data_IF_347987258965
#
_entry.id   IF_347987258965
#
_cell.length_a   1.000
_cell.length_b   1.000
_cell.length_c   1.000
_cell.angle_alpha   90.00
_cell.angle_beta   90.00
_cell.angle_gamma   90.00
#
_symmetry.space_group_name_H-M   'P 1'
#
loop_
_entity.id
_entity.type
_entity.pdbx_description
1 polymer ?
#
# COMPACT_ATOMS: atom_id res chain seq x y z
N UNK A 1 -7.51 -7.81 19.79
CA UNK A 1 -8.05 -8.17 18.08
C UNK A 1 -6.35 -8.57 17.67
N UNK A 2 -6.52 -9.62 16.85
CA UNK A 2 -5.34 -10.25 16.61
C UNK A 2 -4.77 -9.79 15.58
N UNK A 3 -3.23 -9.28 15.92
CA UNK A 3 -2.35 -7.95 14.77
C UNK A 3 -2.17 -9.10 13.46
N UNK A 4 -2.70 -8.59 12.56
CA UNK A 4 -2.73 -9.47 11.19
C UNK A 4 -1.44 -8.66 10.61
N UNK A 5 -0.50 -9.56 10.03
CA UNK A 5 0.49 -8.66 9.09
C UNK A 5 0.80 -8.51 7.85
N UNK A 6 -0.11 -7.23 7.46
CA UNK A 6 -0.83 -7.04 6.41
C UNK A 6 0.42 -5.38 6.14
N UNK A 7 0.82 -5.36 5.25
CA UNK A 7 1.52 -3.48 4.91
C UNK A 7 1.38 -3.67 3.20
N UNK A 8 1.60 -1.89 3.40
CA UNK A 8 1.51 -0.86 2.40
C UNK A 8 3.17 -0.89 1.78
N UNK A 9 3.67 -1.37 0.38
CA UNK A 9 4.50 -0.77 -0.09
C UNK A 9 4.73 0.10 -1.24
N UNK A 10 4.94 1.24 -1.30
CA UNK A 10 5.24 1.42 -2.54
C UNK A 10 6.41 1.59 -3.48
N UNK A 11 6.45 1.55 -4.48
CA UNK A 11 7.23 1.22 -5.66
C UNK A 11 7.30 1.80 -6.84
N UNK A 12 8.62 2.14 -7.12
CA UNK A 12 8.58 2.98 -8.59
C UNK A 12 9.69 2.23 -9.79
N UNK A 13 9.13 2.25 -10.97
CA UNK A 13 9.48 1.41 -11.96
C UNK A 13 10.44 2.59 -12.29
N UNK A 14 12.26 1.62 -12.45
CA UNK A 14 13.24 3.01 -12.53
C UNK A 14 13.88 1.67 -13.24
N UNK A 15 14.92 1.88 -14.54
CA UNK A 15 15.56 1.40 -15.10
C UNK A 15 15.71 0.12 -15.67
N UNK A 16 14.07 -0.52 -15.81
CA UNK A 16 13.48 -2.35 -15.85
C UNK A 16 12.86 -2.78 -14.92
N UNK A 17 13.17 -2.20 -13.94
CA UNK A 17 12.95 -2.93 -12.72
C UNK A 17 11.89 -1.67 -11.40
N UNK A 18 11.08 -2.60 -10.57
CA UNK A 18 10.91 -1.24 -9.47
C UNK A 18 11.42 -1.93 -8.38
N UNK A 19 11.92 -0.91 -7.81
CA UNK A 19 12.30 -0.39 -6.60
C UNK A 19 11.37 -0.04 -5.57
N UNK A 20 11.73 -0.75 -4.31
CA UNK A 20 10.75 -0.23 -3.28
C UNK A 20 11.00 0.92 -3.00
N UNK A 21 10.42 2.29 -2.93
CA UNK A 21 10.64 3.33 -1.97
C UNK A 21 10.12 3.97 -0.86
N UNK A 22 9.36 3.07 -0.23
CA UNK A 22 8.28 3.17 0.83
C UNK A 22 7.71 2.19 1.36
N UNK A 23 7.46 1.67 2.90
CA UNK A 23 6.96 0.92 3.41
C UNK A 23 6.15 1.22 4.58
N UNK A 24 4.94 0.98 4.47
CA UNK A 24 3.56 1.55 5.77
C UNK A 24 3.88 -0.08 6.36
N UNK A 25 4.33 -0.13 7.51
CA UNK A 25 4.25 -1.21 8.23
C UNK A 25 3.14 -0.86 9.39
N UNK A 26 2.24 -1.82 9.11
CA UNK A 26 1.09 -1.44 10.62
C UNK A 26 0.51 -3.36 11.10
N UNK A 27 0.67 -3.63 12.14
CA UNK A 27 -0.18 -4.36 12.75
C UNK A 27 -1.52 -4.23 13.16
N UNK A 28 -1.62 -3.90 11.67
CA UNK A 28 -3.27 -3.28 11.23
C UNK A 28 -4.57 -4.69 10.67
N UNK A 29 -5.44 -4.47 11.43
CA UNK A 29 -6.56 -5.22 11.33
C UNK A 29 -6.90 -5.35 9.88
N UNK A 30 -6.76 -6.58 9.41
CA UNK A 30 -7.15 -6.59 7.40
C UNK A 30 -8.43 -5.96 7.12
N UNK A 31 -9.84 -5.90 7.88
CA UNK A 31 -10.80 -5.12 7.26
C UNK A 31 -10.25 -3.85 7.18
N UNK A 32 -9.36 -3.70 8.31
CA UNK A 32 -9.00 -2.02 7.81
C UNK A 32 -8.51 -1.39 6.82
N UNK A 33 -7.06 -2.35 6.87
CA UNK A 33 -6.42 -2.19 5.27
C UNK A 33 -6.59 -2.46 4.06
N UNK A 34 -7.64 -3.66 4.23
CA UNK A 34 -8.40 -3.74 2.84
C UNK A 34 -9.63 -2.35 2.04
N UNK A 35 -10.04 -2.01 3.63
CA UNK A 35 -11.12 -0.81 3.40
C UNK A 35 -10.10 0.55 2.40
N UNK A 36 -8.96 0.60 3.33
CA UNK A 36 -8.17 1.56 3.17
C UNK A 36 -7.38 1.32 1.72
N UNK A 37 -7.61 -0.05 1.04
CA UNK A 37 -7.03 -0.02 -0.34
C UNK A 37 -7.70 0.29 -1.29
N UNK A 38 -8.97 0.09 -0.87
CA UNK A 38 -10.06 0.23 -1.48
C UNK A 38 -10.26 1.00 -1.95
N UNK A 39 -10.12 2.73 -1.26
CA UNK A 39 -10.19 3.93 -1.13
C UNK A 39 -9.02 4.67 -2.13
N UNK A 40 -7.85 4.01 -2.45
CA UNK A 40 -6.67 4.46 -3.13
C UNK A 40 -7.03 4.75 -4.40
N UNK A 41 -6.74 6.02 -4.99
CA UNK A 41 -6.52 6.46 -6.52
C UNK A 41 -5.54 5.40 -6.94
N UNK A 42 -5.66 5.15 -8.28
CA UNK A 42 -4.78 4.62 -9.35
C UNK A 42 -5.74 3.47 -9.88
N UNK A 43 -4.66 2.53 -11.04
CA UNK A 43 -5.80 2.26 -12.08
C UNK A 43 -4.90 0.70 -11.98
N UNK A 44 -5.51 -0.48 -12.18
CA UNK A 44 -5.26 -1.98 -11.90
C UNK A 44 -3.83 -2.11 -13.25
N UNK A 45 -3.92 -1.17 -14.20
CA UNK A 45 -3.12 -1.24 -15.68
C UNK A 45 -1.70 -0.48 -15.53
N UNK A 46 -0.28 -0.54 -15.82
CA UNK A 46 0.47 0.41 -15.91
C UNK A 46 0.78 0.98 -16.94
N UNK A 47 1.13 2.48 -16.91
CA UNK A 47 1.04 3.23 -18.10
C UNK A 47 2.43 3.80 -17.84
N UNK A 48 2.45 4.75 -18.96
CA UNK A 48 3.94 5.64 -19.09
C UNK A 48 4.15 6.54 -17.95
N UNK A 49 2.64 7.49 -17.54
CA UNK A 49 2.58 8.03 -16.91
C UNK A 49 2.38 7.10 -15.51
N UNK A 50 2.09 6.11 -15.25
CA UNK A 50 1.45 5.49 -13.83
C UNK A 50 2.53 4.27 -13.38
N UNK A 51 4.08 5.16 -13.38
CA UNK A 51 5.21 4.58 -12.78
C UNK A 51 5.39 4.24 -11.68
N UNK A 52 4.42 4.76 -10.86
CA UNK A 52 3.98 4.59 -9.16
C UNK A 52 3.67 3.33 -8.71
N UNK A 53 3.61 2.05 -8.38
CA UNK A 53 2.38 0.92 -8.15
C UNK A 53 2.67 0.91 -6.09
N UNK A 54 1.02 1.30 -5.65
CA UNK A 54 1.47 0.77 -4.34
C UNK A 54 0.82 -0.64 -3.88
N UNK A 55 1.17 -1.30 -3.26
CA UNK A 55 1.10 -3.07 -2.90
C UNK A 55 0.77 -3.26 -1.51
N UNK A 56 -0.44 -3.99 -1.60
CA UNK A 56 -0.75 -4.44 -0.36
C UNK A 56 -0.31 -6.26 -0.47
N UNK A 57 0.45 -6.20 0.79
CA UNK A 57 1.00 -7.33 0.86
C UNK A 57 0.86 -7.88 2.11
N UNK A 58 0.87 -9.35 2.49
CA UNK A 58 0.82 -9.97 3.31
C UNK A 58 2.42 -10.80 3.87
N UNK A 59 2.21 -10.63 4.78
CA UNK A 59 3.33 -11.39 5.69
C UNK A 59 3.24 -12.69 6.56
N UNK A 60 3.41 -13.53 5.68
CA UNK A 60 2.72 -15.14 6.54
C UNK A 60 4.16 -15.40 6.61
N UNK A 61 4.22 -16.54 7.79
CA UNK A 61 5.31 -16.99 8.43
C UNK A 61 6.12 -18.21 7.13
N UNK A 62 5.22 -18.67 6.34
CA UNK A 62 5.30 -19.22 5.26
C UNK A 62 5.90 -18.79 3.79
N UNK A 63 5.36 -17.75 3.70
CA UNK A 63 5.61 -17.16 2.33
C UNK A 63 5.70 -15.47 3.11
N UNK A 64 7.28 -15.27 3.16
CA UNK A 64 7.58 -13.79 3.01
C UNK A 64 6.64 -12.84 2.03
N UNK A 65 6.00 -11.49 2.46
CA UNK A 65 5.54 -10.51 1.61
C UNK A 65 4.92 -11.03 0.14
N UNK A 66 4.14 -12.11 0.31
CA UNK A 66 2.86 -12.17 -0.43
C UNK A 66 2.26 -11.12 -0.80
N UNK A 67 2.38 -10.73 -2.45
CA UNK A 67 1.52 -9.83 -2.78
C UNK A 67 0.15 -10.16 -2.90
N UNK A 68 -0.76 -9.49 -2.51
CA UNK A 68 -2.26 -9.41 -2.59
C UNK A 68 -2.70 -8.70 -3.70
N UNK A 69 -2.77 -7.34 -3.79
CA UNK A 69 -3.31 -6.31 -4.25
C UNK A 69 -2.05 -5.40 -5.17
N UNK A 70 -2.58 -4.58 -5.82
CA UNK A 70 -1.43 -3.66 -6.56
C UNK A 70 -2.43 -2.94 -7.39
N UNK A 71 -2.13 -1.33 -7.15
CA UNK A 71 -2.67 -0.32 -8.24
C UNK A 71 -1.42 0.25 -8.50
N UNK A 72 -1.32 0.83 -9.49
CA UNK A 72 -0.51 1.78 -10.67
C UNK A 72 -0.95 3.03 -10.59
N UNK A 73 -0.33 3.88 -9.80
CA UNK A 73 -0.67 5.47 -9.58
C UNK A 73 0.40 6.69 -10.18
N UNK A 74 -0.21 7.74 -10.44
CA UNK A 74 0.67 9.14 -10.84
C UNK A 74 1.48 9.34 -9.41
N UNK A 75 2.19 10.39 -9.64
CA UNK A 75 2.48 11.30 -8.57
C UNK A 75 1.37 12.05 -7.61
N UNK A 76 0.60 12.44 -8.03
CA UNK A 76 -0.55 13.76 -8.00
C UNK A 76 -1.06 12.30 -7.11
N UNK A 77 -2.10 11.41 -7.44
CA UNK A 77 -2.59 10.26 -6.84
C UNK A 77 -1.83 9.59 -5.63
N UNK A 78 -0.65 9.46 -5.75
CA UNK A 78 0.52 9.03 -4.92
C UNK A 78 0.17 9.81 -3.21
N UNK A 79 0.94 11.24 -3.60
CA UNK A 79 0.38 12.53 -2.42
C UNK A 79 -1.01 12.11 -2.14
N UNK A 80 -2.02 12.05 -2.28
CA UNK A 80 -3.42 12.10 -2.15
C UNK A 80 -3.73 10.12 -1.03
N UNK A 81 -3.20 9.55 -1.79
CA UNK A 81 -2.91 8.05 -1.30
C UNK A 81 -2.14 7.75 -0.41
N UNK A 82 -0.88 8.66 0.00
CA UNK A 82 0.13 8.76 0.92
C UNK A 82 -0.94 9.41 2.04
N UNK A 83 -1.21 11.07 1.77
CA UNK A 83 -2.17 11.15 2.72
C UNK A 83 -3.22 10.73 3.51
N UNK A 84 -4.30 9.44 2.67
CA UNK A 84 -4.72 9.12 3.31
C UNK A 84 -4.54 7.78 3.58
N UNK A 85 -3.15 6.93 3.77
CA UNK A 85 -2.83 6.42 4.08
C UNK A 85 -2.35 6.87 5.88
N UNK A 86 -1.33 7.76 5.97
CA UNK A 86 -0.99 8.21 6.88
C UNK A 86 -2.56 8.76 8.11
N UNK A 87 -3.62 9.34 6.93
CA UNK A 87 -4.47 9.96 8.23
C UNK A 87 -5.23 8.57 8.62
N UNK A 88 -4.99 7.51 8.31
CA UNK A 88 -6.09 6.45 8.73
C UNK A 88 -4.87 5.27 9.75
N UNK A 89 -3.58 5.98 9.62
CA UNK A 89 -2.96 5.24 10.70
C UNK A 89 -2.90 6.24 11.73
N UNK A 90 -2.83 7.16 11.77
CA UNK A 90 -2.65 7.93 12.76
C UNK A 90 -4.18 7.87 13.61
N UNK A 91 -5.36 7.68 12.85
CA UNK A 91 -6.77 7.63 13.41
C UNK A 91 -6.36 6.38 13.91
N UNK A 92 -6.01 4.86 13.66
CA UNK A 92 -6.15 3.87 14.20
C UNK A 92 -4.97 3.76 15.11
N UNK A 93 -3.83 4.66 15.43
CA UNK A 93 -3.22 4.47 16.44
C UNK A 93 -3.65 5.02 17.69
N UNK A 94 -4.06 6.31 17.38
CA UNK A 94 -4.26 6.93 18.68
C UNK A 94 -5.55 7.14 19.12
N UNK A 95 -6.90 6.91 18.34
CA UNK A 95 -7.87 6.55 18.65
C UNK A 95 -8.87 5.51 18.52
N UNK A 96 -8.29 4.49 17.88
CA UNK A 96 -8.93 2.87 17.77
C UNK A 96 -7.99 1.70 19.13
#
# INVERSE_FOLDING_TARGET
>A
MKTSNYYIEIQMYCHGRYITIASFDKNSCEKIIHELFDELLGEHEASDSRRLRINLLLNDTAIPKTQLRSIHCTLDELAENTKMIIKKTFRSINFD
#
